data_IF_607540922654
#
_entry.id   IF_607540922654
#
_cell.length_a   1.000
_cell.length_b   1.000
_cell.length_c   1.000
_cell.angle_alpha   90.00
_cell.angle_beta   90.00
_cell.angle_gamma   90.00
#
_symmetry.space_group_name_H-M   'P 1'
#
loop_
_entity.id
_entity.type
_entity.pdbx_description
1 polymer ?
#
# COMPACT_ATOMS: atom_id res chain seq x y z
N UNK A 1 -18.43 -3.04 -9.33
CA UNK A 1 -17.10 -2.90 -9.33
C UNK A 1 -16.68 -1.82 -7.60
N UNK A 2 -16.47 -2.96 -7.27
CA UNK A 2 -16.40 -1.80 -5.97
C UNK A 2 -15.14 -0.99 -5.75
N UNK A 3 -15.68 0.48 -5.45
CA UNK A 3 -14.24 0.97 -4.81
C UNK A 3 -13.81 0.85 -3.82
N UNK A 4 -13.10 -0.09 -3.79
CA UNK A 4 -11.89 0.12 -2.17
C UNK A 4 -10.93 1.15 -1.63
N UNK A 5 -11.93 2.51 -2.42
CA UNK A 5 -11.18 3.53 -2.23
C UNK A 5 -11.42 4.15 -1.15
N UNK A 6 -10.56 4.38 -0.12
CA UNK A 6 -10.32 5.42 0.57
C UNK A 6 -9.66 6.84 0.51
N UNK A 7 -9.52 8.11 1.18
CA UNK A 7 -8.70 9.07 1.04
C UNK A 7 -8.09 9.42 2.10
N UNK A 8 -6.79 9.39 1.76
CA UNK A 8 -5.85 9.53 3.14
C UNK A 8 -5.32 10.97 3.18
N UNK A 9 -5.63 11.83 4.15
CA UNK A 9 -5.40 13.25 4.08
C UNK A 9 -4.51 13.31 5.28
N UNK A 10 -3.16 13.83 4.85
CA UNK A 10 -2.15 14.07 5.53
C UNK A 10 -1.28 15.61 5.43
N UNK A 11 -1.51 16.51 6.85
CA UNK A 11 -0.32 17.47 6.91
C UNK A 11 0.99 17.17 7.09
N UNK A 12 1.56 17.79 6.04
CA UNK A 12 3.21 18.05 6.08
C UNK A 12 3.72 19.07 5.95
N UNK A 13 4.65 19.68 6.58
CA UNK A 13 5.87 20.85 6.19
C UNK A 13 5.97 21.55 4.58
N UNK A 14 5.46 22.29 4.36
CA UNK A 14 5.70 22.83 3.16
C UNK A 14 7.07 22.51 2.29
N UNK A 15 7.75 22.64 3.22
CA UNK A 15 9.23 22.65 2.97
C UNK A 15 9.42 20.90 2.51
N UNK A 16 8.95 19.97 3.43
CA UNK A 16 9.40 18.41 3.35
C UNK A 16 8.44 18.45 1.83
N UNK A 17 7.53 19.12 1.99
CA UNK A 17 6.42 18.73 0.93
C UNK A 17 7.18 18.89 -0.70
N UNK A 18 7.61 19.98 -0.53
CA UNK A 18 8.62 20.39 -2.48
C UNK A 18 9.67 19.61 -1.97
N UNK A 19 10.18 19.22 -1.50
CA UNK A 19 11.41 18.19 -1.61
C UNK A 19 11.16 16.58 -1.31
N UNK A 20 10.25 16.70 -1.25
CA UNK A 20 9.36 14.84 -1.54
C UNK A 20 9.14 14.96 -2.77
N UNK A 21 8.57 15.70 -3.48
CA UNK A 21 8.23 15.80 -4.74
C UNK A 21 9.17 16.13 -5.66
N UNK A 22 10.15 17.04 -5.45
CA UNK A 22 10.87 16.97 -6.33
C UNK A 22 11.76 15.44 -6.48
N UNK A 23 12.11 14.75 -5.42
CA UNK A 23 12.40 13.56 -5.35
C UNK A 23 11.68 12.69 -5.95
N UNK A 24 10.36 12.57 -5.68
CA UNK A 24 9.66 11.49 -6.79
C UNK A 24 9.70 12.35 -8.17
N UNK A 25 9.95 13.72 -8.48
CA UNK A 25 9.68 13.59 -10.04
C UNK A 25 11.14 13.51 -10.61
N UNK A 26 12.36 13.46 -9.88
CA UNK A 26 13.74 12.82 -10.22
C UNK A 26 13.70 10.93 -10.71
N UNK A 27 12.08 10.64 -10.14
CA UNK A 27 12.33 9.41 -10.38
C UNK A 27 11.64 8.78 -11.16
N UNK A 28 10.68 9.90 -11.68
CA UNK A 28 9.50 9.11 -12.71
C UNK A 28 8.18 8.75 -11.74
N UNK A 29 8.10 9.48 -10.61
CA UNK A 29 7.27 8.96 -9.89
C UNK A 29 6.35 9.85 -9.17
N UNK A 30 5.50 9.51 -8.65
CA UNK A 30 4.00 10.06 -8.07
C UNK A 30 4.03 10.14 -7.05
N UNK A 31 3.95 11.15 -5.90
CA UNK A 31 4.00 11.72 -4.39
C UNK A 31 3.16 10.30 -3.74
N UNK A 32 1.80 9.79 -4.65
CA UNK A 32 1.04 8.96 -4.03
C UNK A 32 1.45 7.70 -4.27
N UNK A 33 1.93 7.18 -5.28
CA UNK A 33 2.76 5.80 -5.32
C UNK A 33 3.81 5.39 -4.64
N UNK A 34 4.64 6.42 -4.20
CA UNK A 34 5.47 6.16 -3.27
C UNK A 34 4.94 6.34 -1.89
N UNK A 35 3.89 6.78 -1.81
CA UNK A 35 3.28 6.85 -0.28
C UNK A 35 2.49 5.32 0.26
N UNK A 36 1.92 5.06 -1.10
CA UNK A 36 1.21 3.37 -0.92
C UNK A 36 1.80 2.27 -0.90
N UNK A 37 3.71 2.27 -1.44
CA UNK A 37 4.42 1.37 -1.33
C UNK A 37 4.82 1.52 -0.54
N UNK A 38 5.22 2.62 0.73
CA UNK A 38 5.23 3.16 2.35
C UNK A 38 3.99 2.48 2.71
N UNK A 39 3.34 2.59 2.61
CA UNK A 39 2.06 1.89 3.23
C UNK A 39 2.12 0.47 3.47
N UNK A 40 2.05 -0.13 2.29
CA UNK A 40 1.93 -1.65 2.47
C UNK A 40 3.71 -2.24 2.89
N UNK A 41 4.53 -2.09 2.74
CA UNK A 41 5.85 -2.37 3.13
C UNK A 41 5.83 -2.39 4.60
N UNK A 42 5.26 -1.12 5.17
CA UNK A 42 4.96 -0.97 6.65
C UNK A 42 4.21 -1.73 6.84
N UNK A 43 2.98 -2.65 6.67
CA UNK A 43 2.01 -3.18 7.08
C UNK A 43 2.79 -4.64 6.94
N UNK A 44 3.39 -4.58 5.87
CA UNK A 44 4.10 -6.18 6.07
C UNK A 44 5.04 -6.08 6.95
N UNK A 45 5.66 -5.30 6.90
CA UNK A 45 7.01 -5.39 8.11
C UNK A 45 6.44 -5.41 9.57
N UNK A 46 4.63 -5.24 10.26
CA UNK A 46 4.29 -4.98 11.33
C UNK A 46 3.90 -6.55 11.56
N UNK A 47 3.50 -7.04 10.60
CA UNK A 47 2.65 -8.58 10.36
C UNK A 47 1.20 -8.23 10.28
N UNK A 48 0.61 -7.16 10.03
CA UNK A 48 -0.07 -7.21 9.67
C UNK A 48 -0.45 -7.59 8.06
N UNK A 49 -1.09 -8.35 7.78
CA UNK A 49 -1.22 -9.42 6.49
C UNK A 49 -2.03 -8.51 5.93
N UNK A 50 -1.35 -7.16 5.51
CA UNK A 50 -3.02 -6.58 4.68
C UNK A 50 -2.67 -7.25 3.25
N UNK A 51 -3.34 -8.29 3.15
CA UNK A 51 -4.62 -8.94 1.85
C UNK A 51 -5.01 -7.86 0.94
N UNK A 52 -4.20 -7.48 0.29
CA UNK A 52 -4.79 -7.00 -1.08
C UNK A 52 -5.58 -7.94 -1.35
N UNK A 53 -5.95 -8.21 -1.92
CA UNK A 53 -7.00 -9.03 -2.55
C UNK A 53 -6.72 -7.80 -3.81
N UNK A 54 -5.69 -8.22 -4.40
CA UNK A 54 -5.07 -8.01 -6.06
C UNK A 54 -6.04 -8.68 -7.02
N UNK A 55 -6.86 -8.65 -7.30
CA UNK A 55 -7.75 -9.02 -7.87
C UNK A 55 -7.37 -8.53 -9.69
N UNK A 56 -6.07 -8.87 -9.77
CA UNK A 56 -5.70 -8.69 -11.11
C UNK A 56 -5.97 -10.40 -11.59
N UNK A 57 -7.21 -10.88 -11.94
CA UNK A 57 -7.35 -11.91 -12.38
C UNK A 57 -7.09 -13.35 -12.08
N UNK A 58 -8.73 -13.56 -11.11
CA UNK A 58 -9.29 -14.13 -11.21
C UNK A 58 -8.86 -15.83 -10.19
N UNK A 59 -7.51 -15.82 -9.78
CA UNK A 59 -7.51 -17.00 -8.96
C UNK A 59 -7.13 -16.72 -7.78
N UNK A 60 -8.28 -16.94 -6.45
CA UNK A 60 -7.60 -16.78 -5.07
C UNK A 60 -7.83 -18.24 -4.83
N UNK A 61 -6.14 -18.38 -5.26
CA UNK A 61 -5.40 -19.70 -4.57
C UNK A 61 -5.91 -18.98 -3.04
N UNK A 62 -7.26 -20.13 -2.44
CA UNK A 62 -7.01 -20.41 -0.75
C UNK A 62 -5.81 -21.56 -0.92
N UNK A 63 -4.89 -21.19 0.01
CA UNK A 63 -3.59 -21.86 0.56
C UNK A 63 -4.20 -22.28 1.89
N UNK A 64 -4.58 -23.33 1.94
CA UNK A 64 -5.22 -24.45 2.89
C UNK A 64 -4.55 -23.92 4.09
N UNK A 65 -5.33 -23.35 4.93
CA UNK A 65 -4.47 -23.46 6.49
C UNK A 65 -5.49 -24.12 6.89
N UNK A 66 -4.86 -25.43 7.06
CA UNK A 66 -5.35 -26.95 7.84
C UNK A 66 -5.64 -26.81 9.07
N UNK A 67 -6.53 -26.83 9.59
CA UNK A 67 -6.73 -26.73 11.21
C UNK A 67 -6.18 -27.80 11.60
N UNK A 68 -4.83 -27.70 12.75
CA UNK A 68 -4.22 -28.68 13.62
C UNK A 68 -3.82 -27.88 14.75
N UNK A 69 -4.83 -27.74 15.35
CA UNK A 69 -4.24 -28.06 17.43
C UNK A 69 -5.50 -27.99 18.04
N UNK A 70 -6.29 -28.34 18.64
CA UNK A 70 -6.04 -29.47 19.77
C UNK A 70 -6.82 -30.29 20.01
#
# INVERSE_FOLDING_TARGET
MEKKTARLTLLIDPQKKRTFEKLCALQDLTPSQVVRQLIRDYLHKHGEDYQTELTKDGKILQADSEPLHK
#
